data_IF_178753310687
#
_entry.id   IF_178753310687
#
_cell.length_a   1.000
_cell.length_b   1.000
_cell.length_c   1.000
_cell.angle_alpha   90.00
_cell.angle_beta   90.00
_cell.angle_gamma   90.00
#
_symmetry.space_group_name_H-M   'P 1'
#
loop_
_entity.id
_entity.type
_entity.pdbx_description
1 polymer ?
#
# COMPACT_ATOMS: atom_id res chain seq x y z
N UNK A 1 6.37 -56.58 -17.02
CA UNK A 1 4.03 -56.66 -17.54
C UNK A 1 4.04 -56.67 -15.99
N UNK A 2 3.22 -55.39 -15.98
CA UNK A 2 1.65 -54.80 -16.60
C UNK A 2 0.55 -55.59 -15.69
N UNK A 3 0.51 -54.49 -14.67
CA UNK A 3 -0.95 -53.37 -14.79
C UNK A 3 -2.31 -54.42 -14.14
N UNK A 4 -2.91 -54.16 -13.47
CA UNK A 4 -4.51 -53.84 -13.06
C UNK A 4 -4.44 -52.64 -12.45
N UNK A 5 -4.96 -51.22 -12.79
CA UNK A 5 -5.87 -51.01 -12.40
C UNK A 5 -6.44 -50.18 -11.31
N UNK A 6 -5.95 -48.85 -11.28
CA UNK A 6 -6.76 -47.89 -10.56
C UNK A 6 -7.74 -47.01 -11.57
N UNK A 7 -8.71 -46.72 -11.28
CA UNK A 7 -9.72 -46.24 -11.65
C UNK A 7 -9.77 -44.60 -11.38
N UNK A 8 -9.85 -44.39 -12.68
CA UNK A 8 -9.48 -42.81 -12.78
C UNK A 8 -10.85 -41.85 -13.23
N UNK A 9 -11.43 -41.29 -11.52
CA UNK A 9 -12.40 -40.68 -11.15
C UNK A 9 -12.29 -39.07 -11.90
N UNK A 10 -11.19 -38.58 -12.44
CA UNK A 10 -10.95 -37.76 -13.05
C UNK A 10 -11.50 -37.20 -14.95
N UNK A 11 -12.58 -37.68 -15.15
CA UNK A 11 -12.95 -38.03 -16.72
C UNK A 11 -14.70 -37.25 -16.61
N UNK A 12 -15.27 -37.65 -15.40
CA UNK A 12 -16.76 -37.17 -15.72
C UNK A 12 -17.45 -35.88 -15.22
N UNK A 13 -16.86 -34.97 -14.90
CA UNK A 13 -17.38 -33.75 -14.18
C UNK A 13 -17.08 -32.52 -15.59
N UNK A 14 -16.79 -32.60 -16.29
CA UNK A 14 -16.85 -32.04 -17.63
C UNK A 14 -17.83 -31.56 -18.94
N UNK A 15 -18.94 -32.01 -18.34
CA UNK A 15 -19.80 -32.14 -19.43
C UNK A 15 -21.01 -31.54 -18.71
N UNK A 16 -21.19 -31.17 -17.48
CA UNK A 16 -22.64 -30.55 -16.83
C UNK A 16 -22.88 -29.88 -16.89
N UNK A 17 -22.12 -28.28 -17.38
CA UNK A 17 -22.28 -27.42 -16.72
C UNK A 17 -22.34 -26.04 -18.34
N UNK A 18 -22.44 -26.76 -19.13
CA UNK A 18 -22.64 -26.03 -20.52
C UNK A 18 -24.29 -25.80 -21.04
N UNK A 19 -25.26 -25.83 -20.24
CA UNK A 19 -26.75 -25.24 -20.04
C UNK A 19 -27.04 -24.50 -19.01
N UNK A 20 -26.55 -24.17 -18.10
CA UNK A 20 -26.74 -22.89 -17.08
C UNK A 20 -26.51 -21.67 -16.47
N UNK A 21 -24.62 -21.52 -17.82
CA UNK A 21 -24.39 -20.37 -17.83
C UNK A 21 -23.64 -20.18 -16.19
N UNK A 22 -23.59 -20.93 -15.89
CA UNK A 22 -22.94 -20.84 -13.99
C UNK A 22 -21.43 -20.55 -14.05
N UNK A 23 -21.10 -20.98 -15.39
CA UNK A 23 -19.08 -20.15 -15.22
C UNK A 23 -18.99 -19.38 -15.43
N UNK A 24 -19.51 -18.46 -16.71
CA UNK A 24 -19.60 -16.99 -16.81
C UNK A 24 -20.39 -16.07 -15.47
N UNK A 25 -21.23 -16.46 -15.41
CA UNK A 25 -21.71 -15.99 -13.25
C UNK A 25 -20.87 -16.19 -12.48
N UNK A 26 -19.66 -17.33 -12.62
CA UNK A 26 -18.70 -17.38 -11.36
C UNK A 26 -17.89 -16.75 -11.68
N UNK A 27 -17.44 -16.58 -12.60
CA UNK A 27 -16.21 -15.98 -13.27
C UNK A 27 -16.22 -14.31 -12.96
N UNK A 28 -17.45 -13.55 -13.34
CA UNK A 28 -17.60 -12.28 -13.36
C UNK A 28 -18.02 -11.93 -11.48
N UNK A 29 -18.76 -13.03 -11.12
CA UNK A 29 -18.65 -13.37 -9.32
C UNK A 29 -18.02 -12.89 -8.70
N UNK A 30 -16.58 -13.75 -8.96
CA UNK A 30 -15.96 -13.96 -8.47
C UNK A 30 -14.55 -12.65 -8.51
N UNK A 31 -15.08 -11.98 -10.07
CA UNK A 31 -14.36 -10.66 -10.80
C UNK A 31 -15.00 -9.68 -9.70
N UNK A 32 -16.50 -10.01 -9.17
CA UNK A 32 -16.54 -8.31 -8.54
C UNK A 32 -16.69 -8.52 -6.85
N UNK A 33 -16.47 -9.64 -6.37
CA UNK A 33 -16.37 -10.15 -4.91
C UNK A 33 -14.55 -10.35 -4.58
N UNK A 34 -13.95 -10.06 -5.88
CA UNK A 34 -12.08 -9.98 -5.54
C UNK A 34 -12.20 -8.04 -5.73
N UNK A 35 -13.12 -7.77 -6.14
CA UNK A 35 -12.72 -5.96 -6.34
C UNK A 35 -13.43 -5.56 -4.57
N UNK A 36 -14.27 -6.46 -4.46
CA UNK A 36 -14.47 -6.39 -2.71
C UNK A 36 -13.74 -6.75 -1.39
N UNK A 37 -12.72 -7.98 -1.96
CA UNK A 37 -11.93 -8.37 -1.03
C UNK A 37 -10.93 -7.37 -1.33
N UNK A 38 -10.75 -6.82 -1.99
CA UNK A 38 -9.61 -5.83 -2.57
C UNK A 38 -9.81 -4.81 -1.32
N UNK A 39 -11.02 -4.11 -0.75
CA UNK A 39 -11.06 -3.49 0.39
C UNK A 39 -11.15 -4.25 1.68
N UNK A 40 -11.38 -5.29 1.81
CA UNK A 40 -11.33 -5.88 3.29
C UNK A 40 -10.26 -6.22 3.83
N UNK A 41 -8.92 -6.35 2.62
CA UNK A 41 -7.53 -7.06 3.02
C UNK A 41 -6.73 -6.49 2.32
N UNK A 42 -6.22 -5.15 2.98
CA UNK A 42 -5.50 -4.02 2.77
C UNK A 42 -4.02 -5.35 2.45
N UNK A 43 -3.68 -5.33 1.65
CA UNK A 43 -2.81 -6.14 1.17
C UNK A 43 -2.78 -7.66 -0.13
N UNK A 44 -4.22 -7.61 -0.47
CA UNK A 44 -4.70 -8.49 -1.14
C UNK A 44 -4.91 -8.16 -2.65
N UNK A 45 -4.96 -6.54 -2.78
CA UNK A 45 -4.54 -5.92 -3.98
C UNK A 45 -3.46 -5.74 -4.43
N UNK A 46 -2.74 -7.00 -5.73
CA UNK A 46 -1.36 -6.10 -6.48
C UNK A 46 -0.37 -6.43 -6.19
N UNK A 47 0.15 -7.65 -6.43
CA UNK A 47 1.80 -8.36 -6.49
C UNK A 47 1.95 -8.88 -5.37
N UNK A 48 2.08 -10.06 -5.42
CA UNK A 48 3.02 -10.39 -4.28
C UNK A 48 4.40 -10.43 -4.56
N UNK A 49 5.00 -9.67 -5.63
CA UNK A 49 6.57 -9.40 -6.14
C UNK A 49 6.80 -7.79 -5.96
N UNK A 50 5.86 -6.68 -5.77
CA UNK A 50 6.27 -5.57 -5.72
C UNK A 50 7.41 -5.71 -4.28
N UNK A 51 8.51 -5.24 -5.70
CA UNK A 51 9.65 -4.65 -4.87
C UNK A 51 9.61 -3.01 -4.52
N UNK A 52 9.50 -2.83 -3.21
CA UNK A 52 8.72 -1.12 -2.70
C UNK A 52 10.48 -0.57 -2.40
N UNK A 53 10.28 0.64 -2.39
CA UNK A 53 11.68 0.98 -1.59
C UNK A 53 11.11 1.60 -0.45
N UNK A 54 10.81 1.73 0.58
CA UNK A 54 10.50 2.38 1.80
C UNK A 54 12.12 3.55 2.52
N UNK A 55 11.41 4.96 2.12
CA UNK A 55 12.30 5.72 2.57
C UNK A 55 11.64 5.91 4.05
N UNK A 56 12.39 5.57 5.39
CA UNK A 56 12.01 6.43 6.61
C UNK A 56 13.05 7.53 6.36
N UNK A 57 12.35 8.64 7.26
CA UNK A 57 12.92 9.93 7.63
C UNK A 57 13.05 9.93 9.10
N UNK A 58 14.39 10.17 10.27
CA UNK A 58 13.80 10.23 11.24
C UNK A 58 15.15 11.05 11.47
N UNK A 59 14.20 12.78 11.86
CA UNK A 59 15.09 13.54 11.85
C UNK A 59 16.25 14.05 10.63
N UNK A 60 17.63 13.98 10.57
CA UNK A 60 18.13 13.70 9.62
C UNK A 60 18.80 12.68 8.86
N UNK A 61 18.78 11.72 9.73
CA UNK A 61 18.85 10.26 9.34
C UNK A 61 17.16 9.98 8.23
N UNK A 62 17.92 9.60 7.09
CA UNK A 62 17.42 8.72 5.94
C UNK A 62 17.24 7.61 5.82
N UNK A 63 16.43 6.70 6.36
CA UNK A 63 17.02 4.94 6.35
C UNK A 63 16.27 4.63 4.94
N UNK A 64 16.66 3.75 4.01
CA UNK A 64 16.53 3.17 2.67
C UNK A 64 16.35 1.70 3.20
N UNK A 65 15.23 1.21 3.24
CA UNK A 65 14.92 -0.29 2.98
C UNK A 65 13.85 -0.67 1.83
N UNK A 66 14.38 -2.20 1.38
CA UNK A 66 13.88 -2.64 0.03
C UNK A 66 12.55 -3.43 1.34
N UNK A 67 11.36 -3.59 0.60
CA UNK A 67 10.72 -4.85 0.67
C UNK A 67 10.65 -6.01 -0.13
N UNK A 68 11.18 -7.51 -0.12
CA UNK A 68 11.13 -8.25 -0.78
C UNK A 68 10.81 -9.53 -0.10
N UNK A 69 9.71 -9.99 -0.81
CA UNK A 69 8.71 -10.87 -0.31
C UNK A 69 8.03 -10.57 1.01
N UNK A 70 7.77 -9.44 1.30
CA UNK A 70 7.04 -9.36 2.54
C UNK A 70 8.10 -8.99 3.71
N UNK A 71 9.50 -9.22 3.37
CA UNK A 71 10.59 -8.89 4.49
C UNK A 71 10.91 -7.68 4.47
N UNK A 72 11.37 -6.76 4.99
CA UNK A 72 12.32 -5.50 5.15
C UNK A 72 13.81 -5.76 5.36
N UNK A 73 14.26 -5.60 4.71
CA UNK A 73 15.53 -5.17 4.82
C UNK A 73 16.27 -4.19 4.48
N UNK A 74 17.16 -3.87 5.43
CA UNK A 74 17.52 -2.35 5.18
C UNK A 74 18.87 -2.14 4.27
N UNK A 75 18.57 -1.37 3.25
CA UNK A 75 19.92 -1.02 2.03
C UNK A 75 20.39 -0.42 1.84
N UNK A 76 20.25 0.79 3.30
CA UNK A 76 21.30 1.76 2.90
C UNK A 76 20.44 2.93 4.33
N UNK A 77 21.61 3.33 5.16
CA UNK A 77 21.38 5.16 5.58
C UNK A 77 22.25 6.21 4.90
N UNK A 78 21.20 7.15 4.95
CA UNK A 78 21.95 8.45 4.72
C UNK A 78 21.76 9.37 5.73
N UNK A 79 22.92 10.42 6.29
CA UNK A 79 22.68 11.64 7.27
C UNK A 79 23.14 12.68 6.52
N UNK A 80 21.46 12.88 6.96
CA UNK A 80 21.43 14.55 5.82
C UNK A 80 22.16 15.89 6.63
N UNK A 81 22.46 15.53 7.79
CA UNK A 81 23.09 16.36 8.40
C UNK A 81 24.74 16.91 8.33
N UNK A 82 24.97 15.96 7.54
CA UNK A 82 26.56 15.83 7.51
C UNK A 82 26.67 16.77 5.65
N UNK A 83 25.89 16.75 5.06
CA UNK A 83 25.49 17.65 3.70
C UNK A 83 24.99 18.56 3.94
N UNK A 84 25.34 19.41 2.74
CA UNK A 84 25.17 20.85 2.36
C UNK A 84 23.32 20.74 1.65
N UNK A 85 22.59 21.40 1.34
CA UNK A 85 21.49 21.39 0.31
C UNK A 85 21.55 20.45 -1.24
N UNK A 86 22.58 20.35 -1.55
CA UNK A 86 23.33 20.39 -2.99
C UNK A 86 23.68 18.56 -2.75
N UNK A 87 24.70 18.74 -1.66
CA UNK A 87 25.26 16.99 -1.44
C UNK A 87 24.20 15.95 -0.87
N UNK A 88 23.39 16.83 0.03
CA UNK A 88 21.59 15.89 0.22
C UNK A 88 21.08 15.50 -1.09
N UNK A 89 20.94 16.35 -2.11
CA UNK A 89 19.94 16.19 -3.11
C UNK A 89 20.70 15.08 -3.82
N UNK A 90 22.17 15.42 -4.02
CA UNK A 90 22.84 13.96 -5.25
C UNK A 90 23.04 12.81 -4.18
N UNK A 91 23.52 12.70 -2.89
CA UNK A 91 23.47 11.94 -2.57
C UNK A 91 21.66 10.30 -1.89
N UNK A 92 21.15 11.35 -1.77
CA UNK A 92 19.62 11.45 -2.00
C UNK A 92 19.63 10.22 -2.94
N UNK A 93 19.83 10.74 -4.22
CA UNK A 93 19.28 10.59 -5.86
C UNK A 93 20.54 8.93 -5.80
N UNK A 94 21.98 9.40 -5.82
CA UNK A 94 22.64 8.23 -5.58
C UNK A 94 21.99 6.78 -5.02
N UNK A 95 21.82 7.14 -3.53
CA UNK A 95 21.43 5.96 -2.94
C UNK A 95 19.96 5.66 -3.23
N UNK A 96 18.91 6.10 -3.82
CA UNK A 96 17.57 5.81 -4.23
C UNK A 96 17.70 5.23 -5.72
N UNK A 97 18.92 5.80 -6.25
CA UNK A 97 19.10 4.91 -7.79
C UNK A 97 19.99 3.75 -7.64
N UNK A 98 20.83 3.22 -6.34
CA UNK A 98 21.38 2.05 -5.94
C UNK A 98 20.11 0.68 -5.76
N UNK A 99 19.19 1.55 -4.87
CA UNK A 99 18.58 0.25 -4.87
C UNK A 99 16.84 0.25 -5.22
N UNK A 100 16.30 1.50 -5.87
CA UNK A 100 15.15 1.53 -7.43
C UNK A 100 15.63 0.74 -8.64
N UNK A 101 17.27 0.16 -8.52
CA UNK A 101 17.69 -0.60 -9.77
C UNK A 101 16.78 -1.49 -10.80
N UNK A 102 15.86 -1.66 -9.82
CA UNK A 102 14.02 -2.47 -10.20
C UNK A 102 13.07 -1.56 -10.06
N UNK A 103 12.67 -1.49 -11.03
CA UNK A 103 11.72 0.03 -11.04
C UNK A 103 10.74 -0.13 -10.10
N UNK A 104 10.21 0.02 -8.88
CA UNK A 104 9.81 -0.25 -7.89
C UNK A 104 9.22 0.95 -7.28
N UNK A 105 7.75 0.56 -6.55
CA UNK A 105 7.73 1.63 -6.05
C UNK A 105 8.24 2.58 -5.26
N UNK A 106 8.75 3.80 -5.15
CA UNK A 106 9.47 4.71 -3.81
C UNK A 106 8.25 5.25 -2.79
N UNK A 107 7.99 4.59 -1.45
CA UNK A 107 7.10 4.90 -1.03
C UNK A 107 7.70 5.69 0.51
N UNK A 108 7.68 6.75 1.22
CA UNK A 108 8.17 7.57 2.27
C UNK A 108 7.22 6.86 3.65
N UNK A 109 7.82 6.22 4.27
CA UNK A 109 7.20 5.85 5.16
C UNK A 109 7.33 6.62 6.56
N UNK A 110 6.38 7.36 6.82
CA UNK A 110 6.70 8.38 8.50
C UNK A 110 6.27 6.88 9.83
N UNK A 111 6.92 7.21 10.79
CA UNK A 111 6.88 6.19 11.59
C UNK A 111 5.58 7.21 12.29
N UNK A 112 5.31 6.31 13.42
CA UNK A 112 3.83 6.29 13.90
C UNK A 112 4.12 7.91 15.22
N UNK A 113 5.31 7.88 15.55
CA UNK A 113 5.95 9.07 16.39
C UNK A 113 6.08 10.33 15.55
N UNK A 114 5.91 10.25 14.51
CA UNK A 114 6.04 11.29 13.55
C UNK A 114 4.33 11.91 12.98
N UNK A 115 3.44 11.69 13.49
CA UNK A 115 2.52 11.53 12.99
C UNK A 115 1.22 11.72 13.93
N UNK A 116 0.38 12.84 13.72
CA UNK A 116 -0.33 13.23 14.68
C UNK A 116 -1.96 12.31 14.10
N UNK A 117 -2.11 11.80 15.19
CA UNK A 117 -3.31 10.90 14.37
C UNK A 117 -4.83 11.50 15.55
N UNK A 118 -5.90 11.90 15.08
CA UNK A 118 -6.99 11.81 16.22
C UNK A 118 -7.98 11.56 15.40
N UNK A 119 -9.00 10.91 16.23
CA UNK A 119 -10.43 10.37 15.93
C UNK A 119 -11.37 11.76 15.56
N UNK A 120 -12.13 12.15 15.11
CA UNK A 120 -13.03 13.80 15.02
C UNK A 120 -13.90 12.80 14.52
N UNK A 121 -15.34 13.08 15.38
CA UNK A 121 -17.07 13.39 14.95
C UNK A 121 -17.41 14.31 14.45
N UNK A 122 -17.93 14.07 12.90
CA UNK A 122 -18.06 15.45 12.13
C UNK A 122 -19.87 14.67 11.76
N UNK A 123 -21.05 15.76 11.86
CA UNK A 123 -22.49 15.85 11.38
C UNK A 123 -22.53 15.11 10.07
N UNK A 124 -23.34 14.64 9.57
CA UNK A 124 -23.49 13.86 8.74
C UNK A 124 -23.27 14.54 7.38
N UNK A 125 -24.03 16.48 7.22
CA UNK A 125 -24.10 18.12 6.64
C UNK A 125 -22.20 17.60 6.03
N UNK A 126 -20.86 16.86 6.79
CA UNK A 126 -19.97 17.58 6.66
C UNK A 126 -19.35 16.64 5.62
N UNK A 127 -19.84 15.49 5.27
CA UNK A 127 -19.79 14.35 4.22
C UNK A 127 -19.33 15.26 2.99
N UNK A 128 -20.33 16.27 2.36
CA UNK A 128 -19.72 16.32 1.52
C UNK A 128 -18.78 17.60 0.81
N UNK A 129 -17.74 18.24 2.05
CA UNK A 129 -17.08 18.80 2.00
C UNK A 129 -15.97 18.81 3.43
N UNK A 130 -15.77 17.54 3.53
CA UNK A 130 -15.17 16.77 4.50
C UNK A 130 -13.45 17.36 4.58
N UNK A 131 -12.84 17.68 3.41
CA UNK A 131 -11.23 18.21 3.61
C UNK A 131 -11.41 19.39 3.93
N UNK A 132 -12.41 19.98 3.57
CA UNK A 132 -12.49 21.40 4.08
C UNK A 132 -12.74 21.84 5.79
N UNK A 133 -13.85 20.92 6.09
CA UNK A 133 -14.31 20.83 7.59
C UNK A 133 -12.69 20.10 8.34
N UNK A 134 -12.72 19.50 8.45
CA UNK A 134 -11.04 18.76 8.82
C UNK A 134 -10.31 19.60 8.69
N UNK A 135 -9.93 20.86 7.53
CA UNK A 135 -8.93 21.55 7.70
C UNK A 135 -9.34 22.50 8.85
N UNK A 136 -10.44 23.40 8.65
CA UNK A 136 -11.17 23.91 9.60
C UNK A 136 -10.45 23.45 10.99
N UNK A 137 -11.44 22.41 11.56
CA UNK A 137 -11.00 21.69 12.85
C UNK A 137 -9.55 21.62 13.10
N UNK A 138 -8.56 21.41 12.07
CA UNK A 138 -7.12 21.13 12.29
C UNK A 138 -6.59 22.68 12.92
N UNK A 139 -7.03 23.95 12.22
CA UNK A 139 -6.35 25.25 12.66
C UNK A 139 -7.30 25.43 13.96
N UNK A 140 -8.23 25.04 14.57
CA UNK A 140 -9.07 25.03 16.09
C UNK A 140 -8.43 23.83 17.12
N UNK A 141 -7.71 22.70 16.38
CA UNK A 141 -7.37 21.78 17.58
C UNK A 141 -5.65 21.58 17.68
N UNK A 142 -5.04 22.23 16.64
CA UNK A 142 -3.62 22.03 16.62
C UNK A 142 -3.04 23.51 16.28
N UNK A 143 -1.48 23.61 16.94
CA UNK A 143 -1.10 24.69 16.88
C UNK A 143 -0.79 25.26 15.15
N UNK A 144 -1.10 24.20 14.11
CA UNK A 144 -0.51 24.06 12.86
C UNK A 144 -1.56 24.55 11.94
N UNK A 145 -1.45 25.38 11.04
CA UNK A 145 -2.67 25.97 9.89
C UNK A 145 -2.63 25.04 9.02
N UNK A 146 -3.84 24.38 8.35
CA UNK A 146 -4.06 23.29 7.06
C UNK A 146 -2.97 23.72 6.00
N UNK A 147 -2.68 24.65 5.76
CA UNK A 147 -1.47 24.83 4.70
C UNK A 147 -0.02 24.68 4.95
N UNK A 148 0.13 24.89 6.88
CA UNK A 148 1.81 24.50 7.40
C UNK A 148 1.88 22.56 6.99
N UNK A 149 0.82 21.88 6.76
CA UNK A 149 1.02 20.65 7.25
C UNK A 149 0.53 19.34 6.14
N UNK A 150 0.71 18.54 5.72
CA UNK A 150 -0.07 17.43 5.05
C UNK A 150 -0.82 16.73 5.83
N UNK A 151 -1.96 16.56 5.75
CA UNK A 151 -3.32 15.69 6.13
C UNK A 151 -3.98 14.96 5.32
N UNK A 152 -4.32 13.86 6.01
CA UNK A 152 -5.12 12.89 5.36
C UNK A 152 -6.24 12.32 5.97
N UNK A 153 -7.44 11.43 5.53
CA UNK A 153 -7.86 11.47 6.66
C UNK A 153 -8.92 10.10 6.45
N UNK A 154 -9.58 8.96 6.72
CA UNK A 154 -10.24 7.86 6.79
C UNK A 154 -11.64 7.85 7.38
N UNK A 155 -12.60 7.75 6.85
CA UNK A 155 -13.90 6.75 7.59
C UNK A 155 -13.89 5.45 7.97
N UNK A 156 -14.13 5.99 9.38
CA UNK A 156 -14.27 4.96 10.45
C UNK A 156 -16.02 4.39 11.16
#
# INVERSE_FOLDING_TARGET
MNKMAGFDYRKSLQHFGQRLGVGDFLDWWLGELSAMARQFLPGASGNAMEHRVLVKISGSLVTFSQVVHGKVAEAGRLDMSSLNAVGQKQAFQSELGKISRQQGEVVLYLPQEQVLSKKLSLPLAAEENLRQVIAFEMDRHTPFNAGQVYFDYRLV
#
